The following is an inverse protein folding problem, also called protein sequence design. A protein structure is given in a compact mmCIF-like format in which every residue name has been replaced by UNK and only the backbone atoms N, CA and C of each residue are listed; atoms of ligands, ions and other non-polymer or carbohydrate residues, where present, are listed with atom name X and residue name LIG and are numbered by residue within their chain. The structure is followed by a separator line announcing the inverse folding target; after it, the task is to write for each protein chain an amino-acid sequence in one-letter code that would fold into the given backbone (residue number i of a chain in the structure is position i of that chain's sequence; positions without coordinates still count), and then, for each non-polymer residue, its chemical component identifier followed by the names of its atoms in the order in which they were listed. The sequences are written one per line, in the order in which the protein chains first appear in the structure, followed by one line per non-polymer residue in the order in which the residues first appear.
data_IF_200675555058
#
_entry.id   IF_200675555058
#
_cell.length_a   1.000
_cell.length_b   1.000
_cell.length_c   1.000
_cell.angle_alpha   90.00
_cell.angle_beta   90.00
_cell.angle_gamma   90.00
#
_symmetry.space_group_name_H-M   'P 1'
#
loop_
_entity.id
_entity.type
_entity.pdbx_description
1 polymer ?
#
# COMPACT_ATOMS: atom_id res chain seq x y z
N UNK A 1 6.94 17.18 -3.62
CA UNK A 1 6.02 18.12 -4.39
C UNK A 1 4.71 17.14 -4.91
N UNK A 2 3.88 18.18 -4.75
CA UNK A 2 2.69 18.02 -5.09
C UNK A 2 2.03 18.02 -6.26
N UNK A 3 1.37 16.56 -6.96
CA UNK A 3 0.72 16.80 -8.40
C UNK A 3 -0.34 15.85 -8.04
N UNK A 4 -1.20 15.96 -9.23
CA UNK A 4 -2.14 15.27 -9.86
C UNK A 4 -2.01 14.89 -10.88
N UNK A 5 -2.17 13.62 -11.32
CA UNK A 5 -2.80 12.80 -12.39
C UNK A 5 -4.10 12.44 -13.15
N UNK A 6 -4.69 13.06 -14.55
CA UNK A 6 -5.39 13.09 -14.63
C UNK A 6 -6.04 12.26 -15.46
N UNK A 7 -6.89 11.18 -15.09
CA UNK A 7 -7.88 9.83 -15.56
C UNK A 7 -8.75 10.63 -16.82
N UNK A 8 -9.08 9.46 -17.46
CA UNK A 8 -9.99 9.49 -18.74
C UNK A 8 -11.54 9.79 -18.35
N UNK A 9 -11.56 8.60 -16.86
CA UNK A 9 -13.10 9.09 -16.40
C UNK A 9 -13.39 10.09 -15.59
N UNK A 10 -11.99 11.06 -15.54
CA UNK A 10 -12.38 12.46 -15.09
C UNK A 10 -11.93 12.40 -13.22
N UNK A 11 -11.32 11.17 -12.46
CA UNK A 11 -10.54 10.98 -11.64
C UNK A 11 -9.56 11.56 -11.63
N UNK A 12 -9.08 12.46 -10.64
CA UNK A 12 -7.86 12.95 -10.31
C UNK A 12 -6.84 12.22 -9.28
N UNK A 13 -5.61 11.59 -9.57
CA UNK A 13 -5.02 11.03 -8.71
C UNK A 13 -3.93 11.85 -8.35
N UNK A 14 -3.95 11.78 -6.97
CA UNK A 14 -2.81 12.45 -5.86
C UNK A 14 -1.98 12.12 -5.72
N UNK A 15 -0.44 12.82 -5.63
CA UNK A 15 0.36 11.95 -5.73
C UNK A 15 1.89 12.96 -5.31
N UNK A 16 2.99 12.68 -4.37
CA UNK A 16 3.43 13.47 -3.83
C UNK A 16 5.05 12.96 -4.06
N UNK A 17 5.97 13.53 -4.63
CA UNK A 17 7.14 13.17 -4.95
C UNK A 17 8.23 13.90 -3.94
N UNK A 18 8.80 12.82 -3.10
CA UNK A 18 10.10 13.47 -2.20
C UNK A 18 11.23 12.96 -3.13
N UNK A 19 12.33 14.09 -3.74
CA UNK A 19 13.57 13.81 -4.38
C UNK A 19 14.00 14.54 -3.67
N UNK A 20 15.19 14.22 -2.59
CA UNK A 20 16.05 14.88 -2.15
C UNK A 20 17.43 14.02 -2.59
N UNK A 21 17.62 14.16 -3.86
CA UNK A 21 18.55 13.19 -4.91
C UNK A 21 19.63 14.47 -5.12
N UNK A 22 20.86 13.78 -6.01
CA UNK A 22 21.80 15.15 -6.33
C UNK A 22 21.13 15.82 -7.73
N UNK A 23 21.16 17.11 -7.48
CA UNK A 23 20.22 17.50 -9.17
C UNK A 23 20.78 17.31 -10.26
N UNK A 24 22.21 16.66 -10.43
CA UNK A 24 22.91 16.23 -11.70
C UNK A 24 22.90 14.50 -11.93
N UNK A 25 22.25 13.67 -11.14
CA UNK A 25 21.62 12.34 -11.06
C UNK A 25 20.27 12.57 -11.83
N UNK A 26 20.28 10.88 -12.44
CA UNK A 26 18.95 10.60 -12.52
C UNK A 26 18.39 9.59 -11.93
N UNK A 27 17.73 9.84 -10.54
CA UNK A 27 17.48 8.51 -9.52
C UNK A 27 16.35 7.45 -9.79
N UNK A 28 16.57 6.42 -9.29
CA UNK A 28 15.36 5.56 -9.86
C UNK A 28 14.56 5.86 -9.00
N UNK A 29 13.44 5.60 -9.18
CA UNK A 29 11.93 5.75 -8.75
C UNK A 29 11.36 4.34 -7.80
N UNK A 30 10.89 4.91 -6.44
CA UNK A 30 10.28 3.93 -5.51
C UNK A 30 9.13 4.57 -5.19
N UNK A 31 7.92 3.64 -5.91
CA UNK A 31 6.39 3.59 -6.07
C UNK A 31 6.06 2.97 -4.67
N UNK A 32 5.33 3.75 -3.55
CA UNK A 32 4.45 3.28 -2.72
C UNK A 32 2.89 3.36 -2.33
N UNK A 33 2.49 2.66 -2.59
CA UNK A 33 0.83 2.42 -2.07
C UNK A 33 0.08 1.89 -1.08
N UNK A 34 -0.55 2.60 -0.70
CA UNK A 34 -1.26 2.73 0.71
C UNK A 34 -1.91 1.79 1.03
N UNK A 35 -2.92 1.28 2.10
CA UNK A 35 -3.34 0.30 2.82
C UNK A 35 -5.40 0.81 2.42
N UNK A 36 -5.78 0.14 2.91
CA UNK A 36 -6.99 0.85 2.87
C UNK A 36 -7.46 2.03 4.07
N UNK A 37 -8.08 2.98 3.45
CA UNK A 37 -8.73 4.36 4.56
C UNK A 37 -7.20 4.96 4.51
N UNK A 38 -6.40 4.96 4.04
CA UNK A 38 -4.82 5.66 4.02
C UNK A 38 -4.45 6.42 2.98
N UNK A 39 -3.39 7.11 2.73
CA UNK A 39 -3.13 8.31 2.03
C UNK A 39 -1.54 8.05 1.76
N UNK A 40 -0.95 8.43 0.77
CA UNK A 40 0.77 8.55 0.82
C UNK A 40 0.95 9.01 2.22
N UNK A 41 0.55 9.94 3.24
CA UNK A 41 1.03 10.67 4.38
C UNK A 41 1.15 9.18 5.07
N UNK A 42 0.76 7.74 5.25
CA UNK A 42 1.34 6.52 5.76
C UNK A 42 2.54 6.12 5.55
N UNK A 43 3.04 6.93 4.61
CA UNK A 43 4.44 6.63 4.18
C UNK A 43 5.38 7.65 4.60
N UNK A 44 5.43 8.62 5.51
CA UNK A 44 5.73 9.47 6.00
C UNK A 44 7.35 9.04 6.64
N UNK A 45 6.81 8.41 7.63
CA UNK A 45 7.95 7.88 8.15
C UNK A 45 9.50 7.19 7.44
N UNK A 46 9.16 6.56 6.15
CA UNK A 46 9.55 5.77 5.35
C UNK A 46 10.99 6.92 4.58
N UNK A 47 10.32 7.94 4.61
CA UNK A 47 10.61 8.72 3.24
C UNK A 47 11.84 9.31 3.70
N UNK A 48 12.30 8.97 4.41
CA UNK A 48 13.69 10.22 5.53
C UNK A 48 14.93 8.89 4.59
N UNK A 49 14.56 7.23 4.77
CA UNK A 49 14.92 6.20 4.57
C UNK A 49 15.52 6.05 2.69
N UNK A 50 14.98 6.76 2.46
CA UNK A 50 15.61 6.31 0.76
C UNK A 50 14.89 8.14 -0.23
N UNK A 51 14.84 8.97 0.43
CA UNK A 51 14.91 9.88 -0.88
C UNK A 51 16.07 10.83 -0.85
N UNK A 52 17.82 10.38 -0.28
CA UNK A 52 18.43 10.45 -1.01
C UNK A 52 19.47 9.59 -2.12
N UNK A 53 18.55 8.96 -1.79
CA UNK A 53 19.19 7.82 -2.94
C UNK A 53 17.83 7.49 -4.34
N UNK A 54 16.78 7.79 -4.01
CA UNK A 54 15.39 7.53 -4.90
C UNK A 54 14.67 8.20 -5.30
N UNK A 55 13.95 8.72 -6.13
CA UNK A 55 12.60 9.31 -5.91
C UNK A 55 11.55 8.73 -5.48
N UNK A 56 11.54 9.27 -4.72
CA UNK A 56 10.01 8.88 -3.79
C UNK A 56 8.81 8.92 -4.18
N UNK A 57 8.21 8.11 -4.69
CA UNK A 57 6.44 8.79 -4.89
C UNK A 57 5.52 8.03 -4.02
N UNK A 58 5.13 8.86 -3.79
CA UNK A 58 3.88 8.09 -2.90
C UNK A 58 2.34 8.55 -3.10
N UNK A 59 1.76 7.63 -4.18
CA UNK A 59 0.01 7.68 -4.31
C UNK A 59 -0.82 7.65 -3.32
N UNK A 60 -2.06 8.79 -3.55
CA UNK A 60 -3.14 8.37 -2.79
C UNK A 60 -3.90 7.43 -3.74
N UNK A 61 -4.38 6.80 -3.30
CA UNK A 61 -5.11 5.45 -4.70
C UNK A 61 -6.28 6.15 -4.57
N UNK A 62 -7.23 6.01 -5.78
CA UNK A 62 -8.55 6.27 -6.71
C UNK A 62 -9.84 6.36 -5.27
N UNK A 63 -9.89 7.26 -4.89
CA UNK A 63 -10.82 7.63 -3.59
C UNK A 63 -10.01 7.93 -2.59
N UNK A 64 -9.46 7.95 -2.24
CA UNK A 64 -8.05 8.18 -1.11
C UNK A 64 -7.84 9.47 -0.84
N UNK A 65 -7.41 9.77 0.30
CA UNK A 65 -6.20 10.66 0.23
C UNK A 65 -7.07 12.40 0.06
N UNK A 66 -6.22 12.74 -0.44
CA UNK A 66 -6.39 13.80 -2.33
C UNK A 66 -6.73 13.22 -3.26
N UNK A 67 -6.72 12.26 -3.70
CA UNK A 67 -7.83 11.69 -5.02
C UNK A 67 -8.85 12.35 -4.57
N UNK A 68 -9.53 12.28 -6.62
CA UNK A 68 -11.18 12.18 -6.04
C UNK A 68 -11.68 11.36 -5.54
N UNK A 69 -12.86 11.46 -4.51
CA UNK A 69 -13.31 11.01 -3.75
C UNK A 69 -14.49 10.30 -4.76
N UNK A 70 -15.16 8.82 -4.48
CA UNK A 70 -15.60 8.01 -5.52
C UNK A 70 -17.01 7.77 -4.81
N UNK A 71 -18.35 8.10 -5.63
CA UNK A 71 -19.60 7.94 -5.38
C UNK A 71 -20.08 6.29 -4.22
N UNK A 72 -20.99 6.03 -3.70
CA UNK A 72 -21.29 4.84 -2.65
C UNK A 72 -21.26 3.91 -3.84
N UNK A 73 -22.05 3.95 -5.15
CA UNK A 73 -22.46 3.02 -6.24
C UNK A 73 -21.27 2.90 -6.98
N UNK A 74 -19.96 3.51 -7.08
CA UNK A 74 -18.82 3.73 -7.90
C UNK A 74 -18.39 2.03 -8.16
N UNK A 75 -18.39 1.26 -9.58
CA UNK A 75 -18.35 -0.16 -9.72
C UNK A 75 -16.68 -0.28 -9.32
N UNK A 76 -16.18 -1.02 -8.23
CA UNK A 76 -14.64 -0.75 -7.63
C UNK A 76 -14.32 -2.49 -9.22
N UNK A 77 -13.26 -1.99 -9.29
CA UNK A 77 -12.34 -3.30 -10.13
C UNK A 77 -10.94 -3.23 -9.57
N UNK A 78 -10.43 -4.52 -9.65
CA UNK A 78 -8.92 -4.18 -9.72
C UNK A 78 -8.16 -3.63 -10.54
N UNK A 79 -8.95 -3.75 -12.08
CA UNK A 79 -8.35 -3.73 -13.04
C UNK A 79 -8.10 -2.24 -13.25
N UNK A 80 -9.25 -1.36 -13.06
CA UNK A 80 -9.07 0.90 -12.67
C UNK A 80 -8.42 0.97 -11.76
N UNK A 81 -7.62 0.14 -10.60
CA UNK A 81 -6.63 0.40 -9.69
C UNK A 81 -5.56 0.19 -10.26
N UNK A 82 -4.90 -1.03 -10.91
CA UNK A 82 -3.71 -1.40 -11.74
C UNK A 82 -3.45 -0.29 -13.02
N UNK A 83 -4.58 -0.62 -13.86
CA UNK A 83 -4.72 1.07 -14.84
C UNK A 83 -3.96 2.48 -14.10
N UNK A 84 -4.73 2.62 -13.05
CA UNK A 84 -4.03 4.48 -12.62
C UNK A 84 -2.74 4.10 -12.30
N UNK A 85 -2.20 2.72 -11.35
CA UNK A 85 -1.18 2.63 -11.02
C UNK A 85 -0.21 2.79 -12.49
N UNK A 86 -0.55 2.22 -13.33
CA UNK A 86 0.58 1.70 -14.97
C UNK A 86 0.71 3.28 -15.71
N UNK A 87 -1.02 4.02 -15.53
CA UNK A 87 -0.74 5.31 -15.92
C UNK A 87 0.36 6.62 -15.17
N UNK A 88 0.44 6.26 -13.89
CA UNK A 88 1.02 7.17 -12.93
C UNK A 88 2.96 6.58 -13.73
N UNK A 89 2.98 5.11 -13.34
CA UNK A 89 4.68 5.09 -13.58
C UNK A 89 4.98 5.51 -15.20
N UNK A 90 4.04 5.78 -16.14
CA UNK A 90 3.97 6.40 -17.40
C UNK A 90 4.01 7.88 -17.74
N UNK A 91 3.25 8.33 -16.72
CA UNK A 91 3.75 9.53 -16.70
C UNK A 91 4.98 10.38 -15.44
N UNK A 92 5.22 9.65 -14.67
CA UNK A 92 6.94 9.63 -14.27
C UNK A 92 7.77 9.51 -15.41
N UNK A 93 7.61 8.96 -16.31
CA UNK A 93 9.03 8.89 -17.40
C UNK A 93 9.59 7.71 -16.92
N UNK A 94 8.74 6.48 -16.36
CA UNK A 94 9.67 5.39 -16.02
C UNK A 94 9.47 4.63 -16.79
N UNK A 95 10.42 3.54 -16.99
CA UNK A 95 10.17 2.53 -17.61
C UNK A 95 10.31 1.29 -16.53
N UNK A 96 10.85 1.39 -15.41
CA UNK A 96 10.29 0.22 -14.31
C UNK A 96 10.60 1.22 -12.99
N UNK A 97 9.95 0.61 -12.04
CA UNK A 97 9.89 1.37 -10.78
C UNK A 97 10.52 0.04 -9.25
N UNK A 98 10.95 0.30 -8.19
CA UNK A 98 11.11 -0.43 -7.14
C UNK A 98 8.97 -0.37 -6.54
N UNK A 99 8.42 -1.33 -6.42
CA UNK A 99 7.19 -1.12 -5.85
C UNK A 99 6.81 -1.68 -4.31
N UNK A 100 6.49 -0.59 -3.90
CA UNK A 100 6.33 -1.28 -2.45
C UNK A 100 4.76 -0.88 -2.07
N UNK A 101 4.13 -2.01 -1.73
CA UNK A 101 2.59 -1.54 -1.33
C UNK A 101 2.26 -2.52 0.46
N UNK A 102 1.45 -1.87 0.99
CA UNK A 102 1.15 -1.79 2.35
C UNK A 102 -0.57 -3.06 2.33
N UNK A 103 -1.09 -3.76 2.85
CA UNK A 103 -2.30 -4.36 3.15
C UNK A 103 -2.97 -4.36 1.85
N UNK A 104 -4.19 -3.83 1.63
CA UNK A 104 -4.57 -4.17 0.69
C UNK A 104 -3.80 -3.41 -0.71
N UNK A 105 -2.91 -2.23 -0.50
CA UNK A 105 -2.15 -1.85 -1.50
C UNK A 105 -1.12 -2.61 -1.85
N UNK A 106 -0.33 -3.39 -0.95
CA UNK A 106 0.44 -5.06 -0.97
C UNK A 106 -0.61 -5.63 -1.96
N UNK A 107 -1.79 -6.29 -2.04
CA UNK A 107 -2.51 -6.42 -2.79
C UNK A 107 -2.56 -6.29 -4.00
N UNK A 108 -2.56 -4.76 -4.17
CA UNK A 108 -3.02 -4.64 -5.54
C UNK A 108 -1.20 -4.63 -6.23
N UNK A 109 -0.32 -4.07 -5.26
CA UNK A 109 0.86 -4.41 -5.55
C UNK A 109 1.13 -5.81 -6.27
N UNK A 110 0.80 -6.75 -5.71
CA UNK A 110 1.31 -8.57 -5.99
C UNK A 110 0.42 -8.16 -7.27
N UNK A 111 -1.02 -7.80 -7.37
CA UNK A 111 -1.62 -8.10 -9.14
C UNK A 111 -0.77 -7.14 -9.87
N UNK A 112 -0.29 -6.36 -9.89
CA UNK A 112 0.59 -5.39 -10.69
C UNK A 112 1.74 -5.94 -10.96
N UNK A 113 2.36 -6.74 -10.61
CA UNK A 113 3.33 -6.89 -10.56
C UNK A 113 3.45 -8.47 -11.58
N UNK A 114 1.96 -8.95 -10.93
CA UNK A 114 1.37 -10.28 -11.81
C UNK A 114 1.47 -10.45 -13.40
N UNK A 115 0.68 -8.72 -13.59
CA UNK A 115 0.21 -8.78 -15.00
C UNK A 115 0.61 -7.91 -15.54
N UNK A 116 1.81 -6.82 -14.84
CA UNK A 116 3.01 -5.57 -15.99
C UNK A 116 4.14 -6.10 -15.18
N UNK A 117 4.29 -6.85 -15.45
CA UNK A 117 5.92 -7.14 -15.39
C UNK A 117 6.80 -6.45 -16.00
N UNK A 118 6.67 -5.90 -17.08
CA UNK A 118 7.61 -5.21 -17.67
C UNK A 118 7.99 -3.64 -16.81
N UNK A 119 6.79 -3.25 -15.71
CA UNK A 119 6.80 -1.83 -14.79
C UNK A 119 7.28 -1.46 -13.96
N UNK A 120 7.82 -3.59 -13.32
CA UNK A 120 8.20 -3.70 -12.02
C UNK A 120 9.81 -4.34 -12.08
N UNK A 121 10.46 -3.52 -11.14
CA UNK A 121 11.75 -4.02 -11.02
C UNK A 121 11.81 -4.76 -10.16
N UNK A 122 11.53 -4.09 -8.85
CA UNK A 122 11.31 -5.32 -7.27
C UNK A 122 10.62 -4.92 -7.17
N UNK A 123 9.71 -5.83 -5.87
CA UNK A 123 8.47 -5.55 -5.16
C UNK A 123 8.45 -5.89 -3.98
N UNK A 124 8.05 -5.13 -3.11
CA UNK A 124 7.89 -5.57 -1.84
C UNK A 124 6.41 -5.07 -0.93
N UNK A 125 5.73 -6.16 -0.75
CA UNK A 125 4.65 -6.29 0.26
C UNK A 125 4.91 -6.49 1.51
N UNK A 126 4.15 -5.41 2.11
CA UNK A 126 4.25 -5.41 3.60
C UNK A 126 2.95 -5.82 4.44
N UNK A 127 2.78 -6.62 4.80
CA UNK A 127 1.63 -7.68 5.57
C UNK A 127 0.41 -7.55 4.19
N UNK A 128 0.74 -8.02 2.84
CA UNK A 128 -0.47 -8.06 2.33
C UNK A 128 -1.04 -9.44 2.05
N UNK A 129 -2.72 -8.98 2.18
CA UNK A 129 -3.34 -9.91 1.92
C UNK A 129 -4.09 -10.75 0.09
N UNK A 130 -3.83 -11.89 0.22
CA UNK A 130 -4.33 -12.08 -1.32
C UNK A 130 -5.31 -12.75 -1.59
N UNK A 131 -6.54 -12.43 -0.36
CA UNK A 131 -7.54 -12.43 -0.25
C UNK A 131 -8.37 -11.65 0.29
N UNK A 132 -9.38 -10.60 0.12
CA UNK A 132 -10.07 -9.76 0.30
C UNK A 132 -10.57 -10.04 2.31
N UNK A 133 -10.78 -8.52 2.77
CA UNK A 133 -10.86 -9.02 4.09
C UNK A 133 -12.25 -9.43 4.51
N UNK A 134 -12.63 -10.97 5.27
CA UNK A 134 -14.03 -10.82 5.52
C UNK A 134 -14.65 -10.28 6.67
N UNK A 135 -14.19 -9.31 7.30
CA UNK A 135 -14.67 -7.84 7.98
C UNK A 135 -15.25 -6.93 7.36
N UNK A 136 -14.98 -7.12 6.13
CA UNK A 136 -15.13 -5.68 5.30
C UNK A 136 -17.39 -5.43 5.51
N UNK A 137 -17.83 -6.51 5.64
CA UNK A 137 -19.11 -6.01 5.58
C UNK A 137 -19.52 -5.32 7.25
N UNK A 138 -18.86 -5.95 8.10
CA UNK A 138 -18.95 -5.04 9.30
C UNK A 138 -18.21 -4.17 9.46
N UNK A 139 -17.20 -3.95 8.91
CA UNK A 139 -16.97 -2.40 9.17
C UNK A 139 -17.81 -1.32 8.33
N UNK A 140 -18.37 -2.37 7.11
CA UNK A 140 -19.46 -0.96 6.25
C UNK A 140 -20.47 -0.71 6.63
N UNK A 141 -20.80 -1.42 7.95
CA UNK A 141 -21.93 -1.37 8.79
C UNK A 141 -21.72 -0.52 9.98
N UNK A 142 -20.79 -0.23 10.48
CA UNK A 142 -20.09 0.80 11.52
C UNK A 142 -20.08 2.12 11.17
N UNK A 143 -18.94 1.93 9.86
CA UNK A 143 -18.86 3.08 9.09
C UNK A 143 -20.09 4.02 8.88
N UNK A 144 -21.12 3.16 7.74
CA UNK A 144 -22.56 4.00 7.59
C UNK A 144 -23.45 4.62 8.76
N UNK A 145 -23.42 3.36 10.54
CA UNK A 145 -23.86 4.00 11.18
C UNK A 145 -23.27 5.36 11.73
N UNK A 146 -21.81 4.93 12.29
CA UNK A 146 -21.33 5.50 13.73
C UNK A 146 -20.22 6.67 12.48
N UNK A 147 -19.63 6.37 11.41
CA UNK A 147 -18.83 7.52 10.60
C UNK A 147 -17.76 6.76 10.44
N UNK A 148 -16.58 7.19 9.79
CA UNK A 148 -14.92 7.07 9.76
C UNK A 148 -14.38 7.44 10.93
N UNK A 149 -14.37 8.47 11.55
CA UNK A 149 -14.02 8.30 12.96
C UNK A 149 -14.16 7.56 13.89
N UNK A 150 -15.09 7.21 14.48
CA UNK A 150 -15.40 6.50 15.24
C UNK A 150 -14.91 4.86 14.79
N UNK A 151 -15.17 4.87 13.78
CA UNK A 151 -14.66 3.15 13.21
C UNK A 151 -12.91 3.15 13.43
N UNK A 152 -12.60 4.78 12.69
CA UNK A 152 -11.20 4.63 13.14
C UNK A 152 -10.80 4.08 14.54
N UNK A 153 -10.71 4.71 14.96
CA UNK A 153 -10.77 4.98 16.85
C UNK A 153 -11.16 3.43 17.16
N UNK A 154 -12.37 3.61 16.87
CA UNK A 154 -12.71 1.81 17.60
C UNK A 154 -11.07 0.54 16.83
N UNK A 155 -11.00 1.07 16.17
CA UNK A 155 -9.83 -0.12 15.12
C UNK A 155 -8.77 -0.18 14.91
N UNK A 156 -7.62 1.05 15.36
CA UNK A 156 -6.53 1.36 14.85
C UNK A 156 -5.54 1.31 15.85
N UNK A 157 -6.35 1.34 17.30
CA UNK A 157 -4.95 -0.02 18.22
C UNK A 157 -4.71 -0.79 17.82
N UNK A 158 -5.32 -1.90 17.50
CA UNK A 158 -5.40 -3.32 17.18
C UNK A 158 -4.82 -3.30 16.17
N UNK A 159 -4.64 -2.50 14.97
CA UNK A 159 -4.13 -2.46 13.79
C UNK A 159 -2.82 -2.38 13.99
N UNK A 160 -2.21 -1.44 14.82
CA UNK A 160 -1.20 -0.66 15.16
C UNK A 160 -0.15 -1.71 15.66
N UNK A 161 -0.88 -2.63 16.79
CA UNK A 161 -0.25 -3.13 17.64
C UNK A 161 0.00 -2.90 19.33
N UNK A 162 0.20 -3.98 20.40
CA UNK A 162 0.40 -3.14 21.86
C UNK A 162 1.07 -2.40 21.79
N UNK A 163 2.52 -2.63 21.35
CA UNK A 163 3.35 -1.82 21.83
C UNK A 163 3.72 0.16 20.95
N UNK A 164 2.24 0.41 20.59
CA UNK A 164 1.82 2.00 19.73
C UNK A 164 1.34 2.59 21.02
N UNK A 165 2.22 3.76 21.01
CA UNK A 165 1.64 4.45 21.83
C UNK A 165 0.09 5.08 21.52
N UNK A 166 -0.63 5.92 22.71
CA UNK A 166 -1.85 6.57 22.28
C UNK A 166 -1.35 7.40 21.53
N UNK A 167 -0.40 8.53 21.22
CA UNK A 167 -0.60 9.39 20.39
C UNK A 167 -0.09 9.19 18.99
N UNK A 168 0.69 8.10 18.89
CA UNK A 168 0.54 7.57 17.95
C UNK A 168 -0.70 7.34 16.71
N UNK A 169 -1.77 6.57 18.12
CA UNK A 169 -3.02 5.93 17.45
C UNK A 169 -3.40 7.25 16.91
N UNK A 170 -3.48 8.31 18.36
CA UNK A 170 -4.28 9.23 17.72
C UNK A 170 -3.80 10.13 16.70
N UNK A 171 -2.78 9.91 16.48
CA UNK A 171 -2.38 10.51 14.93
C UNK A 171 -2.83 9.39 13.38
N UNK A 172 -2.78 8.71 13.66
CA UNK A 172 -3.27 8.03 12.81
C UNK A 172 -4.94 7.92 12.25
N UNK A 173 -5.64 8.10 13.24
CA UNK A 173 -7.10 8.16 13.66
C UNK A 173 -7.08 9.70 12.96
N UNK A 174 -6.34 10.80 13.68
CA UNK A 174 -7.23 12.15 13.52
C UNK A 174 -6.36 12.94 11.88
N UNK A 175 -5.40 12.13 11.50
CA UNK A 175 -4.99 12.86 9.98
C UNK A 175 -4.48 11.57 8.72
N UNK A 176 -4.91 10.52 9.14
CA UNK A 176 -5.27 9.39 7.93
C UNK A 176 -6.60 8.70 7.93
N UNK A 177 -6.88 8.25 8.37
CA UNK A 177 -8.04 7.11 8.65
C UNK A 177 -9.24 7.30 8.75
N UNK A 178 -9.77 8.43 9.21
CA UNK A 178 -10.72 9.04 9.53
C UNK A 178 -10.93 10.26 8.59
N UNK A 179 -10.03 10.29 7.51
CA UNK A 179 -9.80 11.71 6.37
C UNK A 179 -11.03 11.14 5.07
N UNK A 180 -10.91 9.55 5.15
CA UNK A 180 -11.62 9.00 3.42
C UNK A 180 -12.71 9.42 3.84
N UNK A 181 -13.31 10.05 2.20
CA UNK A 181 -14.97 9.82 2.36
C UNK A 181 -15.67 8.66 2.60
N UNK A 182 -16.83 9.18 3.36
CA UNK A 182 -18.04 7.32 3.90
C UNK A 182 -18.14 6.94 2.27
N UNK A 183 -18.92 7.65 1.75
CA UNK A 183 -19.27 7.33 0.30
C UNK A 183 -18.25 6.21 -0.50
N UNK A 184 -16.91 6.57 -0.64
CA UNK A 184 -15.74 5.92 -1.26
C UNK A 184 -15.75 4.65 -0.27
N UNK A 185 -15.57 4.57 1.05
CA UNK A 185 -15.51 3.80 1.98
C UNK A 185 -16.72 2.54 1.76
N UNK A 186 -18.22 2.97 1.57
CA UNK A 186 -19.30 2.53 1.14
C UNK A 186 -19.16 1.81 0.13
N UNK A 187 -18.55 1.59 -0.94
CA UNK A 187 -18.42 1.43 -2.28
C UNK A 187 -17.44 0.37 -1.89
N UNK A 188 -15.75 1.07 -1.60
CA UNK A 188 -14.77 0.04 -1.10
C UNK A 188 -15.16 -1.35 -0.71
N UNK A 189 -15.74 -0.90 0.46
CA UNK A 189 -15.90 -2.10 1.21
C UNK A 189 -16.92 -3.41 0.38
N UNK A 190 -17.79 -2.91 -0.20
CA UNK A 190 -18.74 -3.55 -1.02
C UNK A 190 -18.11 -4.49 -1.57
N UNK A 191 -17.03 -3.93 -2.64
CA UNK A 191 -16.34 -4.80 -3.29
C UNK A 191 -15.24 -5.55 -2.38
N UNK A 192 -14.26 -5.17 -1.83
CA UNK A 192 -13.24 -5.92 -1.41
C UNK A 192 -13.30 -7.18 -1.23
N UNK A 193 -14.20 -7.77 -0.49
CA UNK A 193 -14.22 -8.92 -0.03
C UNK A 193 -14.40 -9.94 -1.18
N UNK A 194 -14.54 -10.02 -2.55
CA UNK A 194 -14.35 -10.00 -3.78
C UNK A 194 -13.08 -10.36 -4.38
N UNK A 195 -11.72 -9.50 -3.47
CA UNK A 195 -10.74 -9.62 -4.14
C UNK A 195 -9.89 -10.83 -3.87
N UNK A 196 -9.19 -11.65 -5.01
CA UNK A 196 -9.01 -13.06 -4.39
C UNK A 196 -7.65 -12.92 -6.22
N UNK A 197 -6.33 -12.92 -5.54
CA UNK A 197 -5.48 -13.13 -6.52
C UNK A 197 -4.22 -14.51 -5.86
N UNK A 198 -5.18 -15.14 -5.68
CA UNK A 198 -4.12 -16.24 -5.61
C UNK A 198 -3.85 -16.95 -6.44
N UNK A 199 -4.62 -16.66 -7.61
CA UNK A 199 -4.25 -17.40 -8.84
C UNK A 199 -3.07 -16.57 -9.74
N UNK A 200 -3.04 -15.49 -9.07
CA UNK A 200 -1.91 -14.65 -10.00
C UNK A 200 -0.97 -14.36 -9.58
N UNK A 201 -0.52 -14.91 -8.41
CA UNK A 201 0.76 -14.62 -7.49
C UNK A 201 2.21 -15.27 -8.50
N UNK A 202 2.03 -16.45 -8.66
CA UNK A 202 2.65 -17.31 -9.65
C UNK A 202 3.54 -16.31 -10.56
N UNK A 203 2.42 -15.53 -11.37
CA UNK A 203 3.10 -14.63 -12.60
C UNK A 203 4.28 -13.62 -12.29
N UNK A 204 4.51 -13.64 -10.89
CA UNK A 204 4.76 -12.46 -10.38
C UNK A 204 6.68 -12.76 -10.49
N UNK A 205 7.63 -12.50 -11.30
CA UNK A 205 8.69 -12.56 -12.06
C UNK A 205 10.07 -11.86 -11.46
N UNK A 206 9.71 -10.92 -10.86
CA UNK A 206 10.68 -9.43 -10.46
C UNK A 206 11.47 -10.07 -8.71
N UNK A 207 12.15 -9.87 -8.58
CA UNK A 207 12.60 -10.34 -7.01
C UNK A 207 11.44 -9.65 -6.18
N UNK A 208 10.89 -10.92 -5.00
CA UNK A 208 9.81 -10.09 -3.92
C UNK A 208 10.36 -10.17 -2.98
N UNK A 209 9.87 -9.24 -2.42
CA UNK A 209 10.34 -9.38 -0.60
C UNK A 209 8.78 -9.24 0.30
N UNK A 210 8.95 -10.20 0.91
CA UNK A 210 7.35 -10.28 1.83
C UNK A 210 7.51 -10.09 3.18
N UNK A 211 7.40 -8.64 4.06
CA UNK A 211 7.08 -8.57 5.23
C UNK A 211 5.72 -8.53 6.18
N UNK A 212 6.13 -9.30 7.34
CA UNK A 212 5.13 -10.02 8.05
C UNK A 212 5.38 -9.69 9.97
N UNK A 213 4.53 -10.15 10.34
CA UNK A 213 4.91 -10.37 12.24
C UNK A 213 4.70 -11.62 12.58
N UNK A 214 5.11 -11.55 13.46
CA UNK A 214 5.20 -13.27 14.09
C UNK A 214 3.60 -12.99 15.32
N UNK A 215 3.09 -12.03 15.46
CA UNK A 215 1.55 -12.31 16.33
C UNK A 215 0.51 -11.35 15.87
N UNK A 216 0.31 -11.12 14.71
CA UNK A 216 -0.94 -10.38 13.73
C UNK A 216 -2.40 -10.99 14.55
N UNK A 217 -3.15 -10.21 15.10
CA UNK A 217 -4.47 -10.60 15.30
C UNK A 217 -5.26 -10.69 14.44
N UNK A 218 -4.99 -10.11 13.35
CA UNK A 218 -6.03 -9.92 11.78
C UNK A 218 -5.39 -11.19 10.75
N UNK A 219 -4.35 -11.77 10.79
CA UNK A 219 -3.81 -12.60 9.95
C UNK A 219 -2.03 -13.31 10.64
N UNK A 220 -2.24 -14.87 10.90
CA UNK A 220 -1.45 -15.54 11.14
C UNK A 220 -0.29 -15.24 9.99
N UNK A 221 0.96 -15.79 10.88
CA UNK A 221 2.35 -16.10 10.38
C UNK A 221 2.26 -16.98 8.99
N UNK A 222 1.49 -18.30 9.38
CA UNK A 222 1.37 -19.45 8.32
C UNK A 222 0.24 -19.02 7.39
N UNK A 223 -0.31 -18.08 7.64
CA UNK A 223 -1.17 -17.56 6.50
C UNK A 223 -0.31 -16.76 5.24
N UNK A 224 0.80 -16.63 5.88
CA UNK A 224 1.99 -16.22 4.28
C UNK A 224 2.74 -16.87 3.79
N UNK A 225 3.14 -18.57 4.74
CA UNK A 225 3.67 -19.07 4.61
C UNK A 225 2.89 -20.79 3.41
N UNK A 226 1.74 -20.32 3.69
CA UNK A 226 1.11 -20.87 2.58
C UNK A 226 0.85 -20.46 0.88
N UNK A 227 1.10 -19.33 0.84
CA UNK A 227 0.93 -18.46 -0.63
C UNK A 227 2.44 -18.48 -0.68
N UNK A 228 3.36 -17.40 -0.28
CA UNK A 228 4.50 -16.73 -0.78
C UNK A 228 5.73 -17.91 -1.26
N UNK A 229 5.43 -19.04 -1.27
CA UNK A 229 6.28 -19.98 -1.56
C UNK A 229 5.97 -20.07 -3.44
N UNK A 230 4.41 -19.64 -3.56
CA UNK A 230 4.60 -19.81 -5.21
C UNK A 230 5.11 -18.77 -6.02
N UNK A 231 5.48 -17.28 -5.15
CA UNK A 231 7.03 -16.72 -5.90
C UNK A 231 7.79 -16.71 -5.77
N UNK A 232 8.14 -17.78 -6.89
CA UNK A 232 9.52 -18.24 -7.32
C UNK A 232 10.04 -17.56 -6.72
N UNK A 233 10.46 -15.93 -6.96
CA UNK A 233 11.47 -14.83 -6.49
C UNK A 233 11.46 -14.36 -5.69
N UNK A 234 11.02 -14.93 -4.14
CA UNK A 234 10.54 -14.19 -3.49
C UNK A 234 11.08 -14.42 -1.73
N UNK A 235 11.22 -14.05 -0.84
CA UNK A 235 11.65 -13.94 0.38
C UNK A 235 10.50 -13.89 1.44
N UNK A 236 10.65 -14.05 2.12
CA UNK A 236 9.31 -14.03 3.63
C UNK A 236 10.40 -13.75 4.72
N UNK A 237 10.38 -11.89 4.99
CA UNK A 237 10.96 -11.75 6.35
C UNK A 237 10.17 -11.02 7.41
N UNK A 238 9.77 -11.84 8.83
CA UNK A 238 9.07 -12.10 10.09
C UNK A 238 9.78 -11.47 10.68
N UNK A 239 8.98 -10.13 11.16
CA UNK A 239 9.12 -9.38 12.00
C UNK A 239 8.74 -9.74 13.53
N UNK A 240 9.46 -9.73 14.55
CA UNK A 240 8.88 -9.85 15.83
C UNK A 240 7.81 -8.56 16.60
N UNK A 241 6.73 -9.04 16.45
CA UNK A 241 5.56 -8.26 16.77
C UNK A 241 3.95 -8.49 16.61
N UNK A 242 3.10 -7.62 16.96
CA UNK A 242 1.96 -8.46 16.74
C UNK A 242 1.04 -7.50 15.56
N UNK A 243 1.57 -6.01 15.59
CA UNK A 243 1.12 -5.10 14.52
C UNK A 243 0.88 -5.58 13.42
N UNK A 244 -0.61 -5.43 12.62
CA UNK A 244 -0.71 -5.97 11.67
C UNK A 244 -0.58 -4.92 10.65
N UNK A 245 -0.70 -3.67 11.26
CA UNK A 245 0.30 -2.57 10.20
C UNK A 245 1.46 -2.20 10.15
N UNK A 246 1.77 -3.29 10.14
CA UNK A 246 3.38 -3.21 10.21
C UNK A 246 4.25 -1.85 9.56
N UNK A 247 3.96 -1.59 8.38
CA UNK A 247 4.52 -0.33 7.65
C UNK A 247 4.34 1.21 8.35
N UNK A 248 3.33 0.82 9.21
CA UNK A 248 3.10 2.15 10.12
C UNK A 248 3.41 1.93 11.59
N UNK A 249 3.32 0.82 12.56
CA UNK A 249 4.26 0.95 13.50
C UNK A 249 5.34 0.57 13.64
N UNK A 250 6.20 0.45 12.18
CA UNK A 250 7.68 -0.42 12.79
C UNK A 250 8.19 0.62 11.00
N UNK A 251 8.04 1.24 11.18
CA UNK A 251 8.56 2.15 9.60
C UNK A 251 9.80 2.14 9.29
N UNK A 252 10.71 2.84 10.48
CA UNK A 252 11.98 2.41 10.37
C UNK A 252 12.86 1.02 10.22
N UNK A 253 12.22 -0.01 10.59
CA UNK A 253 12.59 -1.03 10.51
C UNK A 253 12.34 -1.96 9.23
N UNK A 254 11.08 -1.61 8.58
CA UNK A 254 10.32 -2.29 7.65
C UNK A 254 11.12 -1.13 6.57
N UNK A 255 11.36 -0.23 6.60
CA UNK A 255 12.22 0.78 5.27
C UNK A 255 13.62 0.17 5.20
N UNK A 256 14.48 -0.36 6.62
CA UNK A 256 15.41 -0.77 6.54
C UNK A 256 15.69 -1.74 5.76
N UNK A 257 14.51 -2.61 6.12
CA UNK A 257 14.61 -4.26 5.60
C UNK A 257 14.74 -4.19 3.80
N UNK A 258 13.68 -3.43 3.62
CA UNK A 258 13.19 -3.33 2.65
C UNK A 258 14.65 -2.00 1.54
N UNK A 259 14.62 -1.29 1.67
CA UNK A 259 16.37 -0.46 1.27
C UNK A 259 17.58 -1.58 0.96
N UNK A 260 17.16 -2.12 2.19
CA UNK A 260 18.72 -3.44 2.13
C UNK A 260 18.71 -4.14 0.85
N UNK A 261 16.83 -4.52 0.83
CA UNK A 261 16.29 -5.35 -0.38
C UNK A 261 16.65 -4.93 -1.44
N UNK A 262 16.09 -3.92 -1.50
CA UNK A 262 16.20 -3.32 -3.07
C UNK A 262 17.40 -2.64 -3.36
N UNK A 263 18.46 -2.24 -2.84
CA UNK A 263 20.02 -2.00 -3.00
C UNK A 263 20.82 -3.57 -3.87
N UNK A 264 20.45 -4.80 -3.64
CA UNK A 264 20.80 -6.00 -4.16
C UNK A 264 20.06 -6.16 -5.46
N UNK A 265 18.92 -5.43 -6.04
CA UNK A 265 18.81 -5.76 -7.42
C UNK A 265 18.84 -4.01 -8.03
N UNK A 266 20.39 -3.26 -8.15
CA UNK A 266 19.82 -1.87 -8.85
C UNK A 266 19.28 -1.77 -10.14
N UNK A 267 18.66 -0.65 -10.14
CA UNK A 267 18.03 -0.16 -11.42
C UNK A 267 19.12 1.09 -12.37
N UNK A 268 19.55 0.34 -13.27
CA UNK A 268 20.00 1.57 -14.40
C UNK A 268 18.87 2.43 -14.74
N UNK A 269 19.48 3.77 -14.79
CA UNK A 269 18.98 5.04 -14.51
C UNK A 269 19.92 5.44 -16.00
#
# INVERSE_FOLDING_TARGET
MDKFLQRPDGCRLFYRIDDYTDPWRTPPTILFVHGLAESGEAWRGWVPHFAREYRVVRVDVRGFGRSTPMPADYEWTIDVLLEDFAALIHALNCERVHLVGAKSGGSMALKLAAEHPQLIHTLVGVTPPVVGPAAATGWRTEIEKDGMFTWAQATMHGRLGSKISQAEVDWWVNNIQSKTAVSTMMGYLKWVPSLDIRSDIEKIACPTLIINTTASSLRSTDSYKDWQPRVRNSRLLTLEGDAWHAAGAYPDRCARETLAFIRRYPLAT
#
